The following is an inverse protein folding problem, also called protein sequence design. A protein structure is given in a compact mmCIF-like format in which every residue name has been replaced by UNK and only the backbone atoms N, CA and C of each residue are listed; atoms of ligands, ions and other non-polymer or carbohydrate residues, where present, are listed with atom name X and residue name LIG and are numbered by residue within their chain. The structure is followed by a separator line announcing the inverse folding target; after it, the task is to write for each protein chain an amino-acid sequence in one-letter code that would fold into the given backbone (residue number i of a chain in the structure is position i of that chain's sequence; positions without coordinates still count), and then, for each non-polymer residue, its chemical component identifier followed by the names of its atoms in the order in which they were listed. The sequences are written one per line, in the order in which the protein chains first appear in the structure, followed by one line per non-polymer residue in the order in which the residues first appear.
data_IF_878420298645
#
_entry.id   IF_878420298645
#
_cell.length_a   1.000
_cell.length_b   1.000
_cell.length_c   1.000
_cell.angle_alpha   90.00
_cell.angle_beta   90.00
_cell.angle_gamma   90.00
#
_symmetry.space_group_name_H-M   'P 1'
#
loop_
_entity.id
_entity.type
_entity.pdbx_description
1 polymer ?
#
# COMPACT_ATOMS: atom_id res chain seq x y z
N UNK A 1 -19.76 -82.37 -14.54
CA UNK A 1 -19.46 -82.28 -13.10
C UNK A 1 -18.76 -82.02 -12.59
N UNK A 2 -19.20 -81.27 -11.28
CA UNK A 2 -18.39 -80.55 -9.96
C UNK A 2 -18.03 -79.51 -10.44
N UNK A 3 -18.24 -77.86 -10.09
CA UNK A 3 -19.18 -78.07 -9.04
C UNK A 3 -19.22 -75.79 -7.93
N UNK A 4 -19.89 -76.00 -7.46
CA UNK A 4 -19.80 -74.87 -5.94
C UNK A 4 -19.72 -73.52 -6.75
N UNK A 5 -20.93 -72.69 -6.18
CA UNK A 5 -20.51 -71.71 -5.20
C UNK A 5 -20.64 -70.43 -5.47
N UNK A 6 -21.96 -69.62 -5.74
CA UNK A 6 -22.14 -68.17 -5.58
C UNK A 6 -21.20 -67.58 -4.12
N UNK A 7 -20.72 -66.32 -4.58
CA UNK A 7 -20.77 -64.89 -4.02
C UNK A 7 -20.67 -63.46 -4.74
N UNK A 8 -21.84 -62.83 -3.74
CA UNK A 8 -21.22 -61.21 -3.71
C UNK A 8 -21.71 -60.69 -4.32
N UNK A 9 -23.22 -59.75 -4.86
CA UNK A 9 -23.17 -59.02 -5.41
C UNK A 9 -22.56 -57.88 -4.30
N UNK A 10 -21.38 -57.05 -5.13
CA UNK A 10 -20.67 -55.31 -3.90
C UNK A 10 -19.97 -54.77 -4.88
N UNK A 11 -20.57 -53.73 -4.61
CA UNK A 11 -20.16 -52.25 -4.91
C UNK A 11 -19.68 -51.77 -6.38
N UNK A 12 -20.22 -50.91 -7.29
CA UNK A 12 -20.14 -50.21 -7.67
C UNK A 12 -18.71 -49.46 -7.23
N UNK A 13 -18.11 -48.51 -8.14
CA UNK A 13 -17.16 -47.67 -7.59
C UNK A 13 -16.48 -47.17 -8.80
N UNK A 14 -17.61 -45.78 -8.81
CA UNK A 14 -17.28 -44.83 -9.31
C UNK A 14 -16.43 -44.00 -8.84
N UNK A 15 -15.45 -43.69 -8.81
CA UNK A 15 -14.34 -42.84 -8.59
C UNK A 15 -13.85 -41.49 -9.37
N UNK A 16 -14.96 -40.40 -9.12
CA UNK A 16 -14.72 -39.52 -9.59
C UNK A 16 -13.86 -38.96 -8.90
N UNK A 17 -12.45 -38.43 -9.48
CA UNK A 17 -11.46 -37.66 -8.73
C UNK A 17 -11.62 -35.89 -8.98
N UNK A 18 -12.50 -35.05 -7.69
CA UNK A 18 -12.50 -33.81 -8.05
C UNK A 18 -11.07 -33.34 -7.70
N UNK A 19 -10.65 -33.01 -8.68
CA UNK A 19 -9.20 -32.10 -8.76
C UNK A 19 -10.11 -30.69 -8.48
N UNK A 20 -10.18 -30.17 -6.63
CA UNK A 20 -10.36 -29.42 -6.21
C UNK A 20 -8.84 -28.35 -6.28
N UNK A 21 -8.54 -27.50 -7.42
CA UNK A 21 -7.75 -26.51 -7.46
C UNK A 21 -8.25 -25.47 -6.74
N UNK A 22 -7.29 -25.29 -5.23
CA UNK A 22 -7.50 -24.02 -4.60
C UNK A 22 -6.96 -22.83 -5.07
N UNK A 23 -7.77 -22.27 -5.80
CA UNK A 23 -7.36 -21.14 -6.20
C UNK A 23 -6.96 -20.19 -4.84
N UNK A 24 -6.21 -19.80 -4.72
CA UNK A 24 -6.11 -18.79 -3.83
C UNK A 24 -6.51 -17.54 -4.04
N UNK A 25 -7.51 -17.10 -3.24
CA UNK A 25 -8.40 -15.50 -3.81
C UNK A 25 -7.42 -14.89 -2.62
N UNK A 26 -6.61 -14.15 -3.37
CA UNK A 26 -6.10 -12.80 -2.55
C UNK A 26 -7.08 -12.07 -2.21
N UNK A 27 -7.18 -11.99 -1.08
CA UNK A 27 -8.05 -11.18 -0.43
C UNK A 27 -7.95 -9.30 -0.79
N UNK A 28 -8.64 -9.05 -1.70
CA UNK A 28 -8.33 -7.48 -2.29
C UNK A 28 -8.75 -6.74 -1.09
N UNK A 29 -7.61 -5.84 -1.26
CA UNK A 29 -7.63 -4.68 0.52
C UNK A 29 -8.30 -3.55 -0.17
N UNK A 30 -9.18 -3.23 0.24
CA UNK A 30 -9.99 -1.77 -0.45
C UNK A 30 -9.82 -0.35 0.73
N UNK A 31 -8.63 -0.75 1.41
CA UNK A 31 -7.98 0.40 1.73
C UNK A 31 -6.54 1.01 2.07
N UNK A 32 -6.10 2.22 1.77
CA UNK A 32 -5.11 2.47 1.80
C UNK A 32 -4.27 2.58 3.23
N UNK A 33 -5.10 2.25 4.32
CA UNK A 33 -4.35 2.34 5.67
C UNK A 33 -3.85 1.09 5.60
N UNK A 34 -1.98 1.09 6.10
CA UNK A 34 -1.35 0.04 6.59
C UNK A 34 -0.04 0.73 6.47
N UNK A 35 1.17 0.10 5.92
CA UNK A 35 2.03 0.36 5.57
C UNK A 35 2.99 0.25 4.81
N UNK A 36 3.70 1.27 3.95
CA UNK A 36 4.04 1.36 2.58
C UNK A 36 5.42 1.71 2.38
N UNK A 37 6.34 0.90 1.43
CA UNK A 37 7.14 1.51 1.18
C UNK A 37 7.44 2.62 0.07
N UNK A 38 7.67 3.64 0.15
CA UNK A 38 7.89 4.66 -1.13
C UNK A 38 9.33 4.44 -1.95
N UNK A 39 9.17 5.13 -2.71
CA UNK A 39 10.05 4.83 -3.88
C UNK A 39 10.15 6.18 -4.71
N UNK A 40 11.80 6.19 -4.92
CA UNK A 40 12.02 7.25 -5.40
C UNK A 40 11.86 7.22 -6.73
N UNK A 41 11.05 8.50 -7.88
CA UNK A 41 10.41 7.92 -9.29
C UNK A 41 11.52 8.44 -10.05
N UNK A 42 12.77 8.88 -9.69
CA UNK A 42 13.95 8.83 -11.07
C UNK A 42 14.76 8.09 -10.62
N UNK A 43 15.17 7.42 -9.52
CA UNK A 43 16.31 6.22 -9.25
C UNK A 43 15.67 4.55 -8.72
N UNK A 44 14.35 4.79 -8.58
CA UNK A 44 13.85 3.55 -8.52
C UNK A 44 14.02 3.29 -6.95
N UNK A 45 15.07 3.92 -6.22
CA UNK A 45 15.32 3.27 -4.84
C UNK A 45 14.60 3.18 -4.15
N UNK A 46 14.30 2.96 -2.57
CA UNK A 46 13.82 2.83 -1.65
C UNK A 46 13.89 3.77 -1.02
N UNK A 47 13.02 4.81 -0.49
CA UNK A 47 13.25 5.75 0.28
C UNK A 47 12.71 5.45 1.49
N UNK A 48 11.76 5.25 2.11
CA UNK A 48 11.08 5.21 3.48
C UNK A 48 9.96 4.48 4.04
N UNK A 49 9.74 3.65 5.23
CA UNK A 49 8.21 3.44 5.25
C UNK A 49 7.26 4.43 5.57
N UNK A 50 5.85 4.34 5.23
CA UNK A 50 5.01 5.38 5.59
C UNK A 50 3.51 4.49 6.08
N UNK A 51 3.39 4.42 7.58
CA UNK A 51 2.47 4.43 7.98
C UNK A 51 1.01 4.95 7.66
N UNK A 52 -0.16 4.68 7.28
CA UNK A 52 -1.25 5.45 6.45
C UNK A 52 -2.23 4.53 7.93
N UNK A 53 -2.93 5.58 8.40
CA UNK A 53 -3.72 5.67 9.63
C UNK A 53 -5.37 6.76 9.35
N UNK A 54 -6.22 6.14 9.92
CA UNK A 54 -7.33 6.43 9.59
C UNK A 54 -7.79 7.55 10.85
N UNK A 55 -7.67 8.74 11.05
CA UNK A 55 -8.06 10.07 12.12
C UNK A 55 -9.06 9.72 13.08
N UNK A 56 -9.89 8.84 12.52
CA UNK A 56 -11.20 8.87 12.92
C UNK A 56 -12.19 9.95 12.84
N UNK A 57 -12.35 10.28 11.92
CA UNK A 57 -13.06 10.98 11.01
C UNK A 57 -13.47 11.09 9.50
N UNK A 58 -12.63 9.57 9.39
CA UNK A 58 -12.66 9.57 8.18
C UNK A 58 -11.73 9.85 7.32
N UNK A 59 -10.52 10.71 7.51
CA UNK A 59 -9.55 11.39 6.88
C UNK A 59 -8.50 10.47 7.08
N UNK A 60 -7.55 10.91 6.20
CA UNK A 60 -6.57 9.38 6.17
C UNK A 60 -5.14 10.76 6.57
N UNK A 61 -4.44 10.05 7.80
CA UNK A 61 -2.62 10.74 7.79
C UNK A 61 -2.08 9.54 7.53
N UNK A 62 -0.74 10.32 7.63
CA UNK A 62 0.64 9.54 6.95
C UNK A 62 1.91 9.67 7.69
N UNK A 63 2.45 8.41 8.90
CA UNK A 63 3.58 9.28 9.37
C UNK A 63 4.84 7.95 8.68
N UNK A 64 6.05 8.90 8.59
CA UNK A 64 7.29 7.84 8.77
C UNK A 64 7.55 7.18 9.64
N UNK A 65 8.01 5.92 9.44
CA UNK A 65 8.23 5.56 10.24
C UNK A 65 9.40 4.28 10.48
N UNK A 66 9.92 4.70 9.21
CA UNK A 66 11.32 4.11 8.91
C UNK A 66 12.45 4.75 7.79
N UNK A 67 13.26 5.33 8.15
CA UNK A 67 14.09 5.65 6.94
C UNK A 67 14.70 4.38 5.95
N UNK A 68 14.93 4.32 4.68
CA UNK A 68 15.27 3.28 3.76
C UNK A 68 16.95 3.57 2.96
N UNK A 69 17.51 2.63 2.41
CA UNK A 69 18.67 2.94 1.99
C UNK A 69 19.61 4.24 2.50
N UNK A 70 19.51 5.48 1.65
CA UNK A 70 20.71 6.33 2.19
C UNK A 70 19.60 7.14 2.86
N UNK A 71 18.48 6.70 3.06
CA UNK A 71 17.85 7.66 4.40
C UNK A 71 17.66 6.69 6.11
N UNK A 72 18.36 5.85 5.81
CA UNK A 72 18.11 4.47 6.84
C UNK A 72 18.97 5.43 8.48
N UNK A 73 19.03 6.75 8.30
CA UNK A 73 19.34 7.53 9.92
C UNK A 73 18.56 7.99 10.36
N UNK A 74 18.49 7.60 12.08
CA UNK A 74 17.32 7.88 12.73
C UNK A 74 17.31 9.55 13.46
N UNK A 75 18.49 10.11 12.87
CA UNK A 75 18.64 11.88 13.70
C UNK A 75 18.20 12.93 12.22
N UNK A 76 17.87 12.22 11.08
CA UNK A 76 17.56 13.12 10.27
C UNK A 76 16.43 13.89 10.48
N UNK A 77 16.98 15.37 10.10
CA UNK A 77 15.64 16.36 10.22
C UNK A 77 15.16 16.74 8.73
N UNK A 78 13.97 17.64 8.88
CA UNK A 78 13.23 18.32 7.60
C UNK A 78 13.76 19.86 7.84
N UNK A 79 15.34 19.68 7.36
CA UNK A 79 15.64 20.55 7.92
C UNK A 79 15.83 21.83 6.17
N UNK A 80 14.79 21.48 5.54
CA UNK A 80 14.50 21.93 3.84
C UNK A 80 13.10 22.61 4.48
N UNK A 81 12.46 22.03 5.31
CA UNK A 81 10.89 22.40 6.05
C UNK A 81 11.29 23.64 6.16
N UNK A 82 9.88 24.37 6.15
CA UNK A 82 9.43 25.65 6.54
C UNK A 82 8.30 26.28 6.87
N UNK A 83 7.47 25.14 7.39
CA UNK A 83 6.86 25.12 8.46
C UNK A 83 6.78 25.07 9.77
N UNK A 84 6.12 24.23 10.66
CA UNK A 84 6.48 23.76 12.20
C UNK A 84 6.98 22.17 12.21
N UNK A 85 7.31 22.10 11.37
CA UNK A 85 8.30 20.37 11.19
C UNK A 85 9.65 21.18 10.93
N UNK A 86 9.90 22.15 10.06
CA UNK A 86 11.27 22.84 10.47
C UNK A 86 12.28 22.40 11.62
N UNK A 87 13.30 21.80 11.30
CA UNK A 87 14.57 20.83 12.03
C UNK A 87 14.14 19.99 12.49
N UNK A 88 12.55 19.70 12.79
CA UNK A 88 11.50 18.08 13.69
C UNK A 88 12.61 17.05 12.87
N UNK A 89 12.66 15.85 13.27
CA UNK A 89 12.74 14.28 13.21
C UNK A 89 11.76 14.34 12.08
N UNK A 90 12.91 13.41 10.81
CA UNK A 90 11.76 13.12 10.06
C UNK A 90 11.04 11.64 10.49
N UNK A 91 11.70 11.10 11.45
CA UNK A 91 11.18 9.93 12.18
C UNK A 91 10.28 10.22 12.75
N UNK A 92 9.22 9.37 12.70
CA UNK A 92 7.65 9.72 13.65
C UNK A 92 7.09 11.51 12.81
N UNK A 93 7.84 11.92 11.65
CA UNK A 93 6.95 12.99 11.30
C UNK A 93 5.53 12.60 10.54
N UNK A 94 4.72 13.22 10.27
CA UNK A 94 3.15 13.04 10.14
C UNK A 94 3.83 13.99 8.42
N UNK A 95 3.51 13.15 7.27
CA UNK A 95 3.69 13.93 6.15
C UNK A 95 2.56 14.17 5.57
N UNK A 96 1.13 12.68 5.11
CA UNK A 96 0.23 13.01 4.79
C UNK A 96 -0.56 13.68 5.54
N UNK A 97 -1.70 14.54 5.23
CA UNK A 97 -2.38 14.82 5.71
C UNK A 97 -3.83 14.93 4.71
N UNK A 98 -4.81 15.14 5.60
CA UNK A 98 -6.15 15.49 5.10
C UNK A 98 -6.91 14.59 3.22
N UNK A 99 -6.16 13.40 3.77
CA UNK A 99 -6.45 12.40 2.03
C UNK A 99 -7.46 12.00 2.39
N UNK A 100 -8.92 12.38 1.31
CA UNK A 100 -9.97 11.64 2.00
C UNK A 100 -10.43 10.70 0.62
N UNK A 101 -11.59 10.26 1.11
CA UNK A 101 -12.18 9.00 -0.07
C UNK A 101 -12.89 9.78 -0.92
N UNK A 102 -12.71 9.75 -2.58
CA UNK A 102 -13.50 10.56 -3.60
C UNK A 102 -13.36 9.72 -4.83
N UNK A 103 -14.56 8.59 -4.89
CA UNK A 103 -14.81 8.13 -6.23
C UNK A 103 -13.92 6.95 -5.41
N UNK A 104 -13.76 6.22 -6.43
CA UNK A 104 -12.38 5.03 -6.40
C UNK A 104 -11.14 5.03 -5.82
N UNK A 105 -10.91 6.60 -6.08
CA UNK A 105 -9.15 7.35 -5.05
C UNK A 105 -10.03 7.55 -3.86
N UNK A 106 -8.60 8.42 -3.24
CA UNK A 106 -8.53 9.20 -2.39
C UNK A 106 -7.88 10.74 -3.01
N UNK A 107 -8.44 12.10 -2.48
CA UNK A 107 -8.47 13.21 -2.90
C UNK A 107 -7.68 14.27 -1.93
N UNK A 108 -7.99 16.01 -2.37
CA UNK A 108 -7.73 16.76 -1.30
C UNK A 108 -6.76 16.91 -0.32
N UNK A 109 -5.88 16.17 0.18
CA UNK A 109 -5.00 15.48 1.15
C UNK A 109 -3.62 16.41 0.48
N UNK A 110 -2.61 16.76 0.98
CA UNK A 110 -1.28 17.13 1.03
C UNK A 110 -0.16 16.11 1.41
N UNK A 111 0.97 16.08 0.86
CA UNK A 111 1.85 15.64 1.11
C UNK A 111 2.95 16.50 1.26
N UNK A 112 3.84 16.39 2.27
CA UNK A 112 5.31 16.81 2.77
C UNK A 112 6.46 15.99 1.85
N UNK A 113 7.00 16.69 0.94
CA UNK A 113 8.16 15.83 0.68
C UNK A 113 9.67 16.76 1.62
N UNK A 114 10.02 15.99 2.60
CA UNK A 114 10.92 16.30 3.36
C UNK A 114 12.40 16.19 2.71
N UNK A 115 12.45 16.30 1.99
CA UNK A 115 14.16 16.29 1.09
C UNK A 115 14.24 17.60 0.36
N UNK A 116 12.74 18.16 0.03
CA UNK A 116 12.75 19.74 -0.07
C UNK A 116 11.61 20.57 0.36
N UNK A 117 11.32 20.60 1.48
CA UNK A 117 10.33 21.24 2.26
C UNK A 117 9.05 21.12 1.64
N UNK A 118 8.50 21.26 0.76
CA UNK A 118 7.40 20.99 -0.29
C UNK A 118 6.44 20.32 0.13
N UNK A 119 5.05 21.02 0.29
CA UNK A 119 4.15 20.60 0.35
C UNK A 119 3.60 20.27 -0.90
N UNK A 120 2.86 19.03 -1.31
CA UNK A 120 1.94 19.14 -2.31
C UNK A 120 0.66 18.65 -2.53
N UNK A 121 -0.05 18.93 -3.19
CA UNK A 121 -1.64 18.56 -3.12
C UNK A 121 -1.20 16.86 -3.79
N UNK A 122 -2.36 15.94 -3.46
CA UNK A 122 -2.07 14.58 -3.89
C UNK A 122 -3.16 13.69 -3.98
N UNK A 123 -3.34 12.85 -5.21
CA UNK A 123 -4.50 12.15 -5.35
C UNK A 123 -3.89 10.43 -4.58
N UNK A 124 -4.26 9.57 -4.47
CA UNK A 124 -4.02 8.11 -3.86
C UNK A 124 -4.85 7.10 -4.91
N UNK A 125 -4.39 6.59 -5.49
CA UNK A 125 -5.07 4.97 -6.22
C UNK A 125 -4.84 3.97 -5.58
N UNK A 126 -5.82 2.69 -5.33
CA UNK A 126 -5.23 1.16 -4.77
C UNK A 126 -4.62 0.78 -6.14
N UNK A 127 -3.67 -0.09 -6.67
CA UNK A 127 -3.87 -0.90 -7.73
C UNK A 127 -3.72 -2.51 -7.12
N UNK A 128 -3.40 -3.02 -8.65
CA UNK A 128 -2.68 -4.36 -8.11
C UNK A 128 -3.61 -5.55 -6.91
N UNK A 129 -5.12 -5.20 -6.87
CA UNK A 129 -5.21 -5.74 -5.49
C UNK A 129 -5.28 -5.49 -4.33
N UNK A 130 -4.83 -4.08 -4.37
CA UNK A 130 -4.15 -3.22 -3.09
C UNK A 130 -2.96 -3.65 -2.55
N UNK A 131 -2.28 -4.10 -3.08
CA UNK A 131 -0.48 -4.33 -2.98
C UNK A 131 0.07 -3.17 -3.37
N UNK A 132 -0.13 -2.29 -4.39
CA UNK A 132 0.30 -1.34 -4.71
C UNK A 132 -0.37 0.43 -4.50
N UNK A 133 0.10 1.38 -4.19
CA UNK A 133 -0.44 2.57 -4.24
C UNK A 133 0.38 3.51 -5.38
N UNK A 134 -0.26 4.14 -6.10
CA UNK A 134 -0.12 5.38 -6.84
C UNK A 134 -0.42 6.35 -6.14
N UNK A 135 0.42 7.31 -5.90
CA UNK A 135 0.18 8.66 -5.12
C UNK A 135 0.94 9.71 -6.34
N UNK A 136 -0.38 10.48 -6.98
CA UNK A 136 -0.12 11.84 -7.65
C UNK A 136 0.31 12.68 -6.99
N UNK A 137 1.43 13.97 -6.69
CA UNK A 137 1.64 14.91 -6.23
C UNK A 137 1.56 16.12 -7.60
N UNK A 138 1.70 17.08 -7.02
CA UNK A 138 1.06 18.70 -8.09
C UNK A 138 0.60 19.97 -6.86
N UNK A 139 1.69 20.62 -8.21
CA UNK A 139 0.88 22.22 -7.37
C UNK A 139 0.24 22.88 -8.44
N UNK A 140 -0.93 23.44 -7.85
CA UNK A 140 -1.60 24.20 -9.18
C UNK A 140 -2.92 22.85 -9.42
N UNK A 141 -2.59 22.40 -10.95
CA UNK A 141 -3.66 21.85 -11.48
C UNK A 141 -3.21 20.34 -11.66
N UNK A 142 -3.87 18.88 -11.49
CA UNK A 142 -2.96 17.52 -11.10
C UNK A 142 -2.45 17.35 -12.55
N UNK A 143 -2.78 17.64 -14.30
CA UNK A 143 -2.01 17.35 -15.02
C UNK A 143 -0.54 17.67 -14.94
N UNK A 144 -0.30 19.07 -14.75
CA UNK A 144 1.15 19.23 -14.06
C UNK A 144 1.86 18.86 -12.85
N UNK A 145 1.57 17.27 -12.48
CA UNK A 145 2.21 16.83 -11.53
C UNK A 145 2.85 15.02 -11.81
N UNK A 146 3.48 14.64 -11.12
CA UNK A 146 4.66 13.45 -11.08
C UNK A 146 3.21 12.40 -9.45
N UNK A 147 3.80 11.01 -10.26
CA UNK A 147 2.98 9.85 -9.80
C UNK A 147 4.13 8.97 -9.54
N UNK A 148 4.10 8.59 -8.16
CA UNK A 148 4.45 7.67 -7.57
C UNK A 148 4.24 6.50 -7.19
N UNK A 149 5.15 5.29 -7.44
CA UNK A 149 4.12 3.78 -7.15
C UNK A 149 4.91 3.36 -5.64
N UNK A 150 3.78 3.24 -4.41
CA UNK A 150 3.95 2.68 -3.56
C UNK A 150 3.62 1.24 -3.15
N UNK A 151 4.67 0.33 -2.60
CA UNK A 151 4.70 -1.37 -2.36
C UNK A 151 4.33 -1.20 -0.77
N UNK A 152 2.95 -1.88 -0.89
CA UNK A 152 2.30 -2.07 0.52
C UNK A 152 3.97 -3.59 1.01
N UNK A 153 3.84 -3.06 2.78
CA UNK A 153 4.38 -3.83 3.24
C UNK A 153 3.33 -4.78 4.06
N UNK A 154 3.60 -5.64 4.20
CA UNK A 154 2.48 -6.63 5.42
C UNK A 154 3.15 -7.06 6.43
#
# INVERSE_FOLDING_TARGET
MNGFLSRAARHAALASALLAGAVAAHAQTDSPVGVWQTVDDHTGQPKALVKITDDGSGSLDGKVIKGLGANDQPDRRCSACTDARKDQLILGMTIIDGMKKSGEGWDDGHILDPENGKVYRCKMRLEDGGQKLEVRGYLGISLLGRSQTWVRQQ
#
